data_IF_943236016122
#
_entry.id   IF_943236016122
#
_cell.length_a   1.000
_cell.length_b   1.000
_cell.length_c   1.000
_cell.angle_alpha   90.00
_cell.angle_beta   90.00
_cell.angle_gamma   90.00
#
_symmetry.space_group_name_H-M   'P 1'
#
loop_
_entity.id
_entity.type
_entity.pdbx_description
1 polymer ?
#
# COMPACT_ATOMS: atom_id res chain seq x y z
N UNK A 1 5.31 -4.98 -3.97
CA UNK A 1 4.20 -6.01 -3.79
C UNK A 1 4.68 -7.34 -4.27
N UNK A 2 5.11 -7.76 -5.71
CA UNK A 2 5.32 -9.48 -5.69
C UNK A 2 6.64 -9.64 -5.19
N UNK A 3 7.49 -9.04 -5.00
CA UNK A 3 8.81 -9.43 -4.17
C UNK A 3 8.54 -9.64 -3.16
N UNK A 4 7.83 -8.62 -2.19
CA UNK A 4 7.23 -9.27 -0.42
C UNK A 4 6.56 -10.27 -0.72
N UNK A 5 5.39 -10.99 -1.68
CA UNK A 5 4.77 -11.85 -1.42
C UNK A 5 5.75 -13.00 -2.07
N UNK A 6 6.70 -13.26 -2.83
CA UNK A 6 7.75 -14.42 -2.75
C UNK A 6 8.71 -14.05 -1.62
N UNK A 7 9.08 -13.42 -0.71
CA UNK A 7 10.12 -13.48 0.57
C UNK A 7 9.13 -13.97 1.29
N UNK A 8 7.74 -13.37 1.50
CA UNK A 8 7.03 -13.92 2.59
C UNK A 8 6.51 -15.70 2.01
N UNK A 9 6.38 -15.92 0.94
CA UNK A 9 6.21 -17.08 0.78
C UNK A 9 7.24 -18.49 1.34
N UNK A 10 8.48 -17.61 1.27
CA UNK A 10 9.59 -18.96 1.10
C UNK A 10 10.30 -18.46 2.61
N UNK A 11 9.23 -18.06 3.36
CA UNK A 11 9.17 -17.99 5.00
C UNK A 11 9.98 -17.06 5.37
N UNK A 12 11.17 -16.00 4.51
CA UNK A 12 12.00 -14.50 4.68
C UNK A 12 11.20 -13.71 5.27
N UNK A 13 10.44 -13.36 6.20
CA UNK A 13 9.51 -12.69 6.91
C UNK A 13 9.91 -11.32 7.40
N UNK A 14 11.66 -11.12 8.33
CA UNK A 14 11.97 -10.59 8.46
C UNK A 14 12.51 -9.56 7.22
N UNK A 15 12.99 -10.02 5.66
CA UNK A 15 13.14 -9.42 4.42
C UNK A 15 11.81 -9.31 3.70
N UNK A 16 10.78 -10.05 3.79
CA UNK A 16 9.37 -9.92 3.77
C UNK A 16 9.02 -8.15 4.37
N UNK A 17 9.27 -7.74 5.72
CA UNK A 17 8.51 -6.54 6.23
C UNK A 17 9.55 -5.36 5.72
N UNK A 18 10.75 -5.91 6.05
CA UNK A 18 11.76 -4.82 5.53
C UNK A 18 11.32 -3.79 4.31
N UNK A 19 10.50 -4.86 3.25
CA UNK A 19 10.02 -4.60 1.95
C UNK A 19 8.97 -3.57 2.12
N UNK A 20 8.13 -4.38 2.99
CA UNK A 20 6.54 -3.80 2.93
C UNK A 20 7.00 -2.31 4.04
N UNK A 21 7.36 -2.21 4.83
CA UNK A 21 7.22 -0.90 5.79
C UNK A 21 8.25 -0.40 5.37
N UNK A 22 9.58 -0.75 4.97
CA UNK A 22 10.25 0.12 4.69
C UNK A 22 10.27 0.95 3.21
N UNK A 23 10.30 -0.36 1.71
CA UNK A 23 10.53 0.43 0.63
C UNK A 23 9.18 0.66 -0.04
N UNK A 24 8.16 -0.19 -0.10
CA UNK A 24 6.96 0.25 -0.03
C UNK A 24 6.38 1.79 0.29
N UNK A 25 6.74 1.46 2.16
CA UNK A 25 5.67 2.48 2.39
C UNK A 25 6.38 3.64 1.68
N UNK A 26 7.71 3.92 1.79
CA UNK A 26 8.56 5.51 1.30
C UNK A 26 7.63 5.76 -0.27
N UNK A 27 7.01 4.87 -0.64
CA UNK A 27 6.67 5.22 -2.21
C UNK A 27 4.94 5.29 -1.93
N UNK A 28 4.51 4.76 -0.98
CA UNK A 28 3.30 5.26 -0.80
C UNK A 28 3.23 6.55 -0.33
N UNK A 29 3.98 7.11 0.36
CA UNK A 29 4.29 8.61 1.22
C UNK A 29 4.82 9.51 0.36
N UNK A 30 5.53 8.93 -0.90
CA UNK A 30 5.75 9.69 -1.81
C UNK A 30 4.08 9.98 -2.66
N UNK A 31 3.61 9.07 -3.04
CA UNK A 31 2.35 8.89 -3.69
C UNK A 31 1.50 9.85 -2.92
N UNK A 32 1.12 9.72 -1.79
CA UNK A 32 0.21 11.00 -0.84
C UNK A 32 0.70 12.29 -1.06
N UNK A 33 2.34 12.04 -1.08
CA UNK A 33 2.49 14.01 -1.29
C UNK A 33 1.77 14.36 -2.50
N UNK A 34 2.03 13.11 -3.71
CA UNK A 34 1.29 13.57 -5.10
C UNK A 34 -0.21 13.76 -4.70
N UNK A 35 -1.02 13.10 -4.27
CA UNK A 35 -2.67 12.82 -3.83
C UNK A 35 -2.67 14.23 -2.99
N UNK A 36 -2.51 14.56 -2.10
CA UNK A 36 -2.37 15.96 -1.66
C UNK A 36 -2.30 17.11 -2.62
N UNK A 37 -1.08 17.29 -3.10
CA UNK A 37 -0.67 18.32 -3.95
C UNK A 37 -1.61 18.28 -5.09
N UNK A 38 -2.52 17.10 -5.88
CA UNK A 38 -3.09 16.92 -6.56
C UNK A 38 -4.92 17.73 -6.35
N UNK A 39 -5.09 17.90 -4.90
CA UNK A 39 -6.11 18.33 -4.20
C UNK A 39 -5.93 19.90 -4.03
N UNK A 40 -4.99 20.21 -3.61
CA UNK A 40 -4.52 22.02 -3.03
C UNK A 40 -2.88 21.98 -3.87
N UNK A 41 -2.70 22.49 -4.85
CA UNK A 41 -1.10 22.77 -5.10
C UNK A 41 -0.38 23.72 -4.19
N UNK A 42 -0.86 24.00 -3.44
CA UNK A 42 -0.14 24.94 -2.21
C UNK A 42 0.17 24.20 -1.23
N UNK A 43 -0.20 23.10 -1.22
CA UNK A 43 -0.01 21.74 0.34
C UNK A 43 1.59 21.92 0.50
N UNK A 44 2.41 22.31 1.50
CA UNK A 44 3.34 21.66 1.86
C UNK A 44 3.44 20.14 2.36
N UNK A 45 3.93 19.64 1.58
CA UNK A 45 4.05 17.71 2.18
C UNK A 45 5.49 17.41 2.82
N UNK A 46 5.97 18.16 3.02
CA UNK A 46 7.34 18.60 3.38
C UNK A 46 8.29 17.12 2.88
N UNK A 47 9.41 17.06 3.38
CA UNK A 47 10.69 16.16 2.69
C UNK A 47 10.51 14.76 3.18
N UNK A 48 10.26 14.06 2.36
CA UNK A 48 10.35 12.72 2.76
C UNK A 48 9.04 12.32 3.89
N UNK A 49 7.91 12.77 3.44
CA UNK A 49 6.69 12.30 4.42
C UNK A 49 6.27 12.83 5.92
N UNK A 50 7.33 13.94 6.19
CA UNK A 50 7.83 14.37 7.01
C UNK A 50 5.72 14.86 7.56
N UNK A 51 5.44 15.15 9.04
CA UNK A 51 4.44 15.35 9.71
C UNK A 51 3.22 14.51 8.43
N UNK A 52 3.23 13.53 8.40
CA UNK A 52 2.19 13.45 7.30
C UNK A 52 0.84 13.46 7.85
N UNK A 53 0.75 13.17 9.09
CA UNK A 53 -0.73 13.41 9.90
C UNK A 53 -1.56 14.74 9.29
N UNK A 54 -0.65 15.71 9.54
CA UNK A 54 -1.10 17.17 8.70
C UNK A 54 -1.38 17.63 7.78
N UNK A 55 -1.22 16.77 6.51
CA UNK A 55 -1.18 16.90 5.04
C UNK A 55 -2.22 15.77 4.21
N UNK A 56 -2.01 14.90 5.06
CA UNK A 56 -2.72 13.35 3.95
C UNK A 56 -3.78 13.62 4.36
N UNK A 57 -4.26 13.27 3.24
CA UNK A 57 -6.42 13.39 3.35
C UNK A 57 -6.53 12.20 4.31
N UNK A 58 -7.46 12.22 5.49
CA UNK A 58 -7.46 11.63 6.46
C UNK A 58 -7.50 10.00 6.40
N UNK A 59 -8.66 10.04 5.23
CA UNK A 59 -8.93 8.37 5.08
C UNK A 59 -8.25 7.76 4.47
N UNK A 60 -6.88 8.25 3.37
CA UNK A 60 -5.88 7.77 3.20
C UNK A 60 -5.15 7.77 4.20
N UNK A 61 -4.91 8.01 5.59
CA UNK A 61 -3.97 8.10 6.15
C UNK A 61 -4.27 7.01 7.40
N UNK A 62 -6.08 6.56 7.81
CA UNK A 62 -6.55 5.81 8.07
C UNK A 62 -6.08 4.06 7.22
N UNK A 63 -6.23 4.16 6.14
CA UNK A 63 -5.65 3.23 5.47
C UNK A 63 -4.18 2.85 5.86
N UNK A 64 -3.23 4.44 5.78
CA UNK A 64 -1.91 3.60 5.52
C UNK A 64 -1.77 2.92 7.64
N UNK A 65 -2.62 3.71 8.22
CA UNK A 65 -2.45 2.70 9.64
C UNK A 65 -2.45 1.43 9.76
N UNK A 66 -3.74 1.06 9.28
CA UNK A 66 -4.01 -0.41 8.65
C UNK A 66 -2.70 -1.18 8.09
N UNK A 67 -2.19 -0.23 6.78
CA UNK A 67 -1.26 -1.24 6.51
C UNK A 67 0.31 -1.40 6.62
N UNK A 68 0.22 -0.70 7.84
CA UNK A 68 1.52 -1.30 8.83
C UNK A 68 0.91 -2.67 9.19
N UNK A 69 2.58 -3.67 9.21
CA UNK A 69 2.57 -4.99 10.02
C UNK A 69 3.12 -4.93 11.21
N UNK A 70 2.79 -5.63 11.99
CA UNK A 70 3.80 -6.07 12.92
C UNK A 70 4.35 -7.55 12.67
N UNK A 71 5.76 -8.02 13.09
CA UNK A 71 6.67 -9.04 12.79
C UNK A 71 5.75 -10.30 13.28
N UNK A 72 5.02 -10.27 12.44
CA UNK A 72 3.94 -11.88 12.28
C UNK A 72 3.94 -12.21 11.01
N UNK A 73 3.68 -13.60 10.38
CA UNK A 73 3.50 -13.74 8.76
C UNK A 73 2.26 -13.74 8.17
N UNK A 74 1.33 -13.69 8.91
CA UNK A 74 -0.65 -13.83 8.60
C UNK A 74 -0.47 -12.20 8.53
N UNK A 75 0.32 -11.19 9.17
CA UNK A 75 -0.48 -9.77 9.88
C UNK A 75 0.82 -8.75 8.61
N UNK A 76 2.01 -9.23 8.18
CA UNK A 76 2.68 -9.09 7.08
C UNK A 76 1.77 -9.09 6.04
N UNK A 77 1.35 -10.64 5.94
CA UNK A 77 0.26 -10.88 4.38
C UNK A 77 -0.83 -9.82 4.40
N UNK A 78 -1.46 -9.70 5.49
CA UNK A 78 -2.46 -8.31 5.39
C UNK A 78 -2.53 -7.49 5.24
N UNK A 79 -0.85 -6.74 5.82
CA UNK A 79 -0.54 -5.45 5.75
C UNK A 79 -0.19 -5.60 4.32
N UNK A 80 0.30 -6.31 3.45
CA UNK A 80 0.64 -6.12 1.71
C UNK A 80 -0.73 -5.80 1.19
N UNK A 81 -1.68 -6.62 1.40
CA UNK A 81 -3.02 -6.59 0.67
C UNK A 81 -3.04 -5.01 1.29
N UNK A 82 -3.51 -4.64 1.86
CA UNK A 82 -3.81 -2.94 2.69
C UNK A 82 -3.37 -1.99 1.77
N UNK A 83 -1.66 -2.90 1.74
CA UNK A 83 -0.38 -1.83 1.29
C UNK A 83 -0.66 -1.64 -0.58
N UNK A 84 -1.59 -2.73 -1.33
CA UNK A 84 -2.10 -2.80 -2.43
C UNK A 84 -3.25 -2.09 -2.93
N UNK A 85 -4.12 -1.81 -1.87
CA UNK A 85 -5.64 -1.50 -2.04
C UNK A 85 -4.98 0.08 -1.66
N UNK A 86 -4.13 0.39 -0.75
CA UNK A 86 -3.93 2.16 -0.75
C UNK A 86 -3.23 2.27 -1.90
N UNK A 87 -2.34 1.71 -2.30
CA UNK A 87 -1.61 2.43 -3.03
C UNK A 87 -2.59 2.71 -4.83
N UNK A 88 -3.69 1.55 -5.04
CA UNK A 88 -4.31 1.53 -6.08
C UNK A 88 -5.36 2.33 -6.18
N UNK A 89 -5.76 3.03 -5.06
CA UNK A 89 -7.30 3.98 -4.72
C UNK A 89 -6.35 5.23 -4.92
N UNK A 90 -4.97 5.70 -4.29
CA UNK A 90 -4.42 6.58 -4.46
C UNK A 90 -3.60 7.10 -5.93
N UNK A 91 -3.73 6.34 -6.90
CA UNK A 91 -2.71 6.12 -7.69
C UNK A 91 -4.26 6.21 -8.71
N UNK A 92 -5.57 5.99 -8.27
CA UNK A 92 -6.46 6.19 -9.73
C UNK A 92 -6.63 7.57 -9.38
N UNK A 93 -6.88 7.84 -7.99
CA UNK A 93 -7.60 9.25 -7.81
C UNK A 93 -6.60 10.19 -8.46
N UNK A 94 -5.84 10.29 -7.49
CA UNK A 94 -4.25 10.89 -8.15
C UNK A 94 -4.41 11.64 -9.78
N UNK A 95 -4.36 10.06 -10.62
CA UNK A 95 -4.26 10.16 -12.17
C UNK A 95 -5.58 10.59 -13.00
N UNK A 96 -7.01 10.71 -11.91
CA UNK A 96 -7.95 11.28 -12.22
C UNK A 96 -7.85 12.82 -12.37
N UNK A 97 -7.70 13.01 -11.46
CA UNK A 97 -7.01 14.63 -11.10
C UNK A 97 -6.51 15.16 -11.64
N UNK A 98 -5.14 14.83 -12.43
CA UNK A 98 -4.31 15.23 -12.60
C UNK A 98 -4.48 14.64 -14.43
N UNK A 99 -5.19 14.05 -15.05
CA UNK A 99 -5.77 13.39 -16.07
C UNK A 99 -4.55 12.60 -16.94
N UNK A 100 -4.30 11.51 -16.03
CA UNK A 100 -2.98 10.64 -16.48
C UNK A 100 -3.70 9.16 -16.45
N UNK A 101 -3.25 8.52 -17.58
CA UNK A 101 -3.81 6.96 -18.10
C UNK A 101 -2.76 6.37 -16.52
N UNK A 102 -3.45 5.36 -16.57
CA UNK A 102 -2.58 3.87 -15.75
C UNK A 102 -2.33 3.29 -16.79
N UNK A 103 -1.03 3.13 -16.76
CA UNK A 103 -0.14 1.89 -17.58
C UNK A 103 -0.34 0.44 -16.77
N UNK A 104 -0.78 1.00 -15.42
CA UNK A 104 -0.70 -0.68 -14.59
C UNK A 104 -2.13 -1.42 -14.46
N UNK A 105 -2.00 -2.56 -14.93
CA UNK A 105 -2.82 -3.51 -14.83
C UNK A 105 -3.26 -4.14 -13.10
N UNK A 106 -3.83 -3.54 -11.93
CA UNK A 106 -4.25 -3.85 -10.90
C UNK A 106 -4.64 -5.07 -11.02
N UNK A 107 -5.56 -5.92 -11.84
CA UNK A 107 -6.34 -7.00 -11.86
C UNK A 107 -5.31 -8.09 -12.25
N UNK A 108 -4.43 -7.80 -13.04
CA UNK A 108 -3.18 -8.69 -13.36
C UNK A 108 -2.55 -8.38 -11.85
N UNK A 109 -1.94 -7.96 -11.69
CA UNK A 109 -0.72 -7.66 -10.38
C UNK A 109 -1.77 -8.59 -9.06
N UNK A 110 -3.12 -8.08 -8.96
CA UNK A 110 -3.39 -8.61 -8.10
C UNK A 110 -3.52 -10.23 -7.57
N UNK A 111 -3.98 -10.74 -8.97
CA UNK A 111 -4.34 -11.55 -9.65
C UNK A 111 -2.49 -12.95 -8.97
N UNK A 112 -1.58 -12.66 -9.66
CA UNK A 112 -0.62 -12.63 -9.83
C UNK A 112 0.51 -12.85 -8.03
N UNK A 113 -0.20 -11.59 -7.46
CA UNK A 113 0.31 -11.93 -5.48
C UNK A 113 -0.67 -12.68 -4.90
N UNK A 114 -2.30 -12.86 -5.33
CA UNK A 114 -2.63 -13.88 -4.44
C UNK A 114 -2.33 -15.42 -5.06
N UNK A 115 -1.75 -15.21 -6.38
CA UNK A 115 -0.94 -16.67 -6.62
C UNK A 115 0.04 -17.11 -5.85
N UNK A 116 0.22 -16.27 -4.99
CA UNK A 116 1.82 -16.34 -3.97
C UNK A 116 1.10 -16.13 -2.89
N UNK A 117 0.39 -15.32 -2.26
CA UNK A 117 0.37 -15.33 -0.88
C UNK A 117 -1.37 -14.60 -0.88
N UNK A 118 -2.06 -15.45 -0.65
CA UNK A 118 -3.66 -15.21 -0.85
C UNK A 118 -3.78 -13.97 0.10
N UNK A 119 -5.12 -13.51 -0.07
CA UNK A 119 -5.62 -12.17 0.96
C UNK A 119 -6.29 -12.87 2.21
N UNK A 120 -5.76 -12.84 3.20
CA UNK A 120 -6.33 -13.48 4.26
C UNK A 120 -7.50 -12.74 4.88
N UNK A 121 -7.53 -11.21 4.26
CA UNK A 121 -8.44 -10.42 4.94
C UNK A 121 -10.01 -10.75 4.75
N UNK A 122 -10.08 -11.66 3.55
CA UNK A 122 -11.52 -12.88 2.97
C UNK A 122 -11.22 -14.20 3.73
N UNK A 123 -10.28 -14.07 4.81
CA UNK A 123 -10.71 -16.07 5.42
C UNK A 123 -11.42 -15.90 6.76
N UNK A 124 -11.90 -14.76 7.14
CA UNK A 124 -13.18 -14.52 8.01
C UNK A 124 -14.80 -15.25 7.65
N UNK A 125 -14.55 -16.39 7.01
CA UNK A 125 -15.81 -17.00 6.40
C UNK A 125 -15.00 -18.18 5.92
N UNK A 126 -14.58 -19.43 6.65
CA UNK A 126 -14.38 -20.62 6.37
C UNK A 126 -13.69 -21.69 7.70
N UNK A 127 -14.46 -22.12 8.53
CA UNK A 127 -14.12 -23.15 9.41
C UNK A 127 -15.78 -23.08 10.04
N UNK A 128 -16.43 -24.24 10.53
CA UNK A 128 -17.92 -24.83 10.93
C UNK A 128 -18.04 -24.28 11.88
#
# INVERSE_FOLDING_TARGET
>A
ALWTAKKLRRGEVFTALDCLDGYMKARVVTLLSWHARSVDPSVDTWHAGRFVERWADPGALAALEKAFAHYDVRDVARALWETIDLWQGLEEETASRLGFVLALDHRDLRRRVAEIVPDPRHASTLWP
#
